data_IF_055625062574
#
_entry.id   IF_055625062574
#
_cell.length_a   1.000
_cell.length_b   1.000
_cell.length_c   1.000
_cell.angle_alpha   90.00
_cell.angle_beta   90.00
_cell.angle_gamma   90.00
#
_symmetry.space_group_name_H-M   'P 1'
#
loop_
_entity.id
_entity.type
_entity.pdbx_description
1 polymer ?
#
# COMPACT_ATOMS: atom_id res chain seq x y z
N UNK A 1 -3.33 26.59 -11.90
CA UNK A 1 -4.85 25.18 -12.13
C UNK A 1 -4.68 24.81 -10.90
N UNK A 2 -6.35 24.55 -10.62
CA UNK A 2 -6.46 24.48 -8.83
C UNK A 2 -6.28 22.96 -8.53
N UNK A 3 -5.45 22.14 -9.55
CA UNK A 3 -4.98 20.92 -9.38
C UNK A 3 -3.15 21.18 -8.58
N UNK A 4 -2.81 21.92 -8.11
CA UNK A 4 -1.61 22.28 -7.72
C UNK A 4 -1.21 22.17 -6.23
N UNK A 5 -1.54 20.89 -6.07
CA UNK A 5 -1.36 20.67 -4.45
C UNK A 5 -0.41 19.82 -4.28
N UNK A 6 0.05 20.03 -2.95
CA UNK A 6 0.89 18.62 -2.42
C UNK A 6 0.86 17.46 -3.20
N UNK A 7 -0.34 16.94 -2.82
CA UNK A 7 -0.90 15.73 -2.77
C UNK A 7 -0.76 15.82 -4.70
N UNK A 8 -1.25 16.51 -5.28
CA UNK A 8 -1.23 16.42 -6.56
C UNK A 8 0.15 15.99 -7.61
N UNK A 9 1.04 16.54 -6.77
CA UNK A 9 2.34 16.90 -7.27
C UNK A 9 3.09 15.01 -6.76
N UNK A 10 2.71 14.65 -5.47
CA UNK A 10 3.18 13.37 -5.42
C UNK A 10 2.25 12.56 -6.18
N UNK A 11 0.96 12.16 -6.58
CA UNK A 11 0.18 11.39 -7.15
C UNK A 11 0.46 11.34 -8.71
N UNK A 12 1.08 12.40 -9.33
CA UNK A 12 1.67 12.29 -10.54
C UNK A 12 3.41 11.42 -10.23
N UNK A 13 3.56 11.83 -9.35
CA UNK A 13 5.17 10.77 -9.11
C UNK A 13 4.57 9.63 -9.44
N UNK A 14 3.28 9.13 -8.35
CA UNK A 14 3.13 7.54 -7.86
C UNK A 14 2.83 6.87 -9.31
N UNK A 15 1.77 7.79 -10.49
CA UNK A 15 1.97 7.15 -11.82
C UNK A 15 3.01 7.13 -12.76
N UNK A 16 4.18 8.09 -12.31
CA UNK A 16 4.92 7.92 -13.35
C UNK A 16 5.89 6.48 -13.18
N UNK A 17 6.03 5.93 -11.94
CA UNK A 17 6.53 5.32 -11.56
C UNK A 17 5.93 3.73 -12.35
N UNK A 18 4.99 3.86 -12.77
CA UNK A 18 4.28 2.62 -13.14
C UNK A 18 3.02 2.24 -12.98
N UNK A 19 2.93 2.35 -11.41
CA UNK A 19 1.80 1.94 -10.32
C UNK A 19 0.75 2.34 -10.83
N UNK A 20 -0.34 1.50 -10.55
CA UNK A 20 -1.94 1.47 -11.30
C UNK A 20 -2.54 2.33 -10.08
N UNK A 21 -3.27 3.00 -10.51
CA UNK A 21 -4.54 3.55 -9.53
C UNK A 21 -5.53 2.50 -9.37
N UNK A 22 -5.78 2.25 -8.53
CA UNK A 22 -7.03 1.85 -7.60
C UNK A 22 -7.91 2.49 -7.10
N UNK A 23 -9.19 2.06 -7.40
CA UNK A 23 -10.12 2.56 -6.21
C UNK A 23 -11.22 1.27 -5.24
N UNK A 24 -11.78 1.46 -4.42
CA UNK A 24 -12.14 0.45 -3.60
C UNK A 24 -13.85 0.22 -4.29
N UNK A 25 -14.10 0.31 -5.24
CA UNK A 25 -15.06 -0.61 -6.39
C UNK A 25 -13.95 -2.02 -6.94
N UNK A 26 -13.05 -1.55 -7.04
CA UNK A 26 -12.25 -2.39 -7.98
C UNK A 26 -10.72 -3.00 -7.71
N UNK A 27 -11.26 -2.98 -5.79
CA UNK A 27 -9.72 -3.02 -5.75
C UNK A 27 -10.23 -4.69 -5.37
N UNK A 28 -10.97 -5.23 -5.09
CA UNK A 28 -11.21 -6.80 -4.43
C UNK A 28 -10.83 -7.66 -5.76
N UNK A 29 -11.04 -7.38 -7.10
CA UNK A 29 -11.14 -8.03 -8.53
C UNK A 29 -9.21 -7.90 -8.65
N UNK A 30 -8.95 -6.72 -8.79
CA UNK A 30 -7.92 -6.37 -8.54
C UNK A 30 -6.65 -7.72 -8.28
N UNK A 31 -6.97 -7.65 -6.46
CA UNK A 31 -6.22 -8.01 -5.86
C UNK A 31 -6.08 -9.64 -6.25
N UNK A 32 -7.52 -10.04 -6.37
CA UNK A 32 -7.32 -11.57 -7.33
C UNK A 32 -6.93 -11.71 -8.69
N UNK A 33 -7.34 -10.83 -9.45
CA UNK A 33 -6.14 -11.27 -11.02
C UNK A 33 -5.05 -11.09 -10.45
N UNK A 34 -3.93 -10.22 -9.72
CA UNK A 34 -2.69 -10.35 -9.59
C UNK A 34 -2.14 -11.03 -8.59
N UNK A 35 -3.05 -11.51 -7.41
CA UNK A 35 -2.48 -12.61 -6.52
C UNK A 35 -1.19 -11.85 -5.44
N UNK A 36 -0.20 -11.57 -5.97
CA UNK A 36 0.72 -10.86 -4.73
C UNK A 36 0.59 -9.37 -5.29
N UNK A 37 -0.30 -8.60 -3.80
CA UNK A 37 -0.06 -7.13 -4.10
C UNK A 37 0.15 -6.57 -3.36
N UNK A 38 0.45 -5.33 -3.66
CA UNK A 38 0.89 -4.53 -2.65
C UNK A 38 -0.35 -3.03 -2.93
N UNK A 39 -0.77 -2.59 -2.01
CA UNK A 39 -1.58 -1.13 -2.26
C UNK A 39 -1.42 0.07 -1.25
N UNK A 40 -0.90 1.14 -1.82
CA UNK A 40 -0.44 2.31 -0.91
C UNK A 40 -1.61 2.91 -0.84
N UNK A 41 -1.64 2.92 0.48
CA UNK A 41 -3.20 4.33 0.79
C UNK A 41 -2.60 5.64 1.17
N UNK A 42 -2.45 6.46 0.36
CA UNK A 42 -2.13 7.81 0.37
C UNK A 42 -2.49 8.36 1.89
N UNK A 43 -1.92 9.98 2.27
CA UNK A 43 -2.05 10.74 3.06
C UNK A 43 -1.93 11.81 2.91
N UNK A 44 -2.23 13.29 3.04
CA UNK A 44 -2.13 14.69 2.53
C UNK A 44 -0.62 14.64 2.98
N UNK A 45 -0.10 15.33 1.73
CA UNK A 45 1.63 15.72 2.42
C UNK A 45 1.31 16.86 3.37
N UNK A 46 0.50 17.53 3.36
CA UNK A 46 0.26 18.86 4.16
C UNK A 46 0.17 18.53 5.46
N UNK A 47 -0.57 17.33 6.14
CA UNK A 47 -0.53 16.79 7.29
C UNK A 47 0.53 16.00 7.56
N UNK A 48 1.08 15.27 6.61
CA UNK A 48 2.67 14.17 6.74
C UNK A 48 3.53 14.41 5.72
N UNK A 49 4.30 15.39 5.95
CA UNK A 49 5.07 15.51 4.79
C UNK A 49 6.07 14.54 4.78
N UNK A 50 6.30 13.13 5.37
CA UNK A 50 7.16 12.71 5.40
C UNK A 50 6.47 11.65 4.08
N UNK A 51 5.13 11.76 4.18
CA UNK A 51 4.43 10.35 3.25
C UNK A 51 4.95 10.88 1.89
N UNK A 52 5.64 11.68 1.05
CA UNK A 52 6.23 11.93 -0.02
C UNK A 52 7.60 11.14 -0.21
N UNK A 53 8.15 10.47 0.83
CA UNK A 53 9.35 9.57 0.68
C UNK A 53 8.84 8.42 0.82
N UNK A 54 7.32 8.19 1.46
CA UNK A 54 6.97 6.43 1.56
C UNK A 54 6.98 5.59 0.08
N UNK A 55 6.67 6.30 -0.97
CA UNK A 55 6.61 5.07 -2.13
C UNK A 55 8.14 4.67 -2.53
N UNK A 56 9.22 5.91 -2.52
CA UNK A 56 10.74 5.23 -2.54
C UNK A 56 11.12 4.42 -1.48
N UNK A 57 10.41 3.66 -0.17
CA UNK A 57 11.08 3.52 1.16
C UNK A 57 9.96 1.77 0.51
N UNK A 58 9.41 2.19 0.21
CA UNK A 58 8.16 0.70 -0.48
C UNK A 58 8.37 -0.02 -1.39
N UNK A 59 9.24 0.64 -2.67
CA UNK A 59 10.13 0.20 -3.42
C UNK A 59 10.74 -0.60 -3.55
N UNK A 60 11.63 0.22 -2.86
CA UNK A 60 13.08 -0.54 -2.28
C UNK A 60 13.09 -2.00 -0.76
N UNK A 61 11.81 -1.79 -0.53
CA UNK A 61 11.69 -2.74 0.70
C UNK A 61 10.98 -4.02 0.15
N UNK A 62 10.20 -3.79 -1.60
CA UNK A 62 9.54 -4.93 -1.92
C UNK A 62 10.61 -5.74 -2.55
N UNK A 63 12.06 -5.10 -3.17
CA UNK A 63 13.08 -5.62 -3.32
C UNK A 63 13.72 -6.52 -2.66
N UNK A 64 13.93 -6.15 -1.52
CA UNK A 64 14.09 -7.44 -0.19
C UNK A 64 13.30 -8.42 0.19
N UNK A 65 12.19 -8.34 -1.11
CA UNK A 65 11.46 -9.89 -1.18
C UNK A 65 11.06 -10.38 -2.69
N UNK A 66 12.50 -10.84 -3.40
CA UNK A 66 12.18 -10.31 -4.49
C UNK A 66 11.40 -12.24 -4.78
N UNK A 67 10.93 -12.88 -3.66
CA UNK A 67 10.30 -14.67 -4.14
C UNK A 67 8.86 -14.08 -4.23
N UNK A 68 8.00 -13.10 -4.12
CA UNK A 68 7.19 -12.47 -4.46
C UNK A 68 6.70 -11.64 -5.80
N UNK A 69 5.86 -12.07 -6.49
CA UNK A 69 5.85 -11.04 -8.08
C UNK A 69 5.27 -10.25 -7.51
N UNK A 70 5.63 -9.34 -7.02
CA UNK A 70 4.40 -7.92 -6.90
C UNK A 70 4.24 -7.07 -7.64
N UNK A 71 2.99 -6.88 -7.57
CA UNK A 71 2.30 -5.90 -8.45
C UNK A 71 1.54 -4.20 -7.35
N UNK A 72 1.80 -3.17 -7.72
CA UNK A 72 1.68 -2.54 -7.09
C UNK A 72 1.00 -1.74 -7.08
N UNK A 73 -0.50 -1.12 -6.62
CA UNK A 73 -1.73 -0.17 -7.19
C UNK A 73 -1.35 1.33 -6.12
N UNK A 74 -1.90 2.58 -6.01
CA UNK A 74 -1.94 3.20 -5.43
C UNK A 74 -3.49 4.19 -5.46
N UNK A 75 -3.82 4.45 -3.84
CA UNK A 75 -5.09 4.86 -4.15
C UNK A 75 -5.07 6.47 -3.33
N UNK A 76 -6.10 7.18 -4.10
CA UNK A 76 -6.15 8.62 -3.93
C UNK A 76 -6.59 9.11 -2.30
N UNK A 77 -6.41 10.31 -2.33
CA UNK A 77 -7.12 10.46 -0.56
C UNK A 77 -8.26 9.98 -0.61
N UNK A 78 -8.86 10.03 -1.52
CA UNK A 78 -10.47 9.58 -1.19
C UNK A 78 -10.70 7.84 -1.72
N UNK A 79 -10.04 7.31 -2.32
CA UNK A 79 -10.15 6.34 -2.03
C UNK A 79 -9.16 5.14 -1.04
N UNK A 80 -8.35 6.19 -0.47
CA UNK A 80 -7.53 5.89 0.76
C UNK A 80 -8.34 5.31 1.52
N UNK A 81 -9.16 6.16 1.95
CA UNK A 81 -10.25 6.19 3.19
C UNK A 81 -10.85 5.09 2.59
N UNK A 82 -11.84 4.81 1.70
CA UNK A 82 -12.80 4.42 1.15
C UNK A 82 -12.20 2.09 1.12
N UNK A 83 -10.69 2.34 0.76
CA UNK A 83 -10.47 1.20 1.20
C UNK A 83 -9.84 1.46 2.24
N UNK A 84 -9.51 1.77 3.57
CA UNK A 84 -9.02 1.66 4.35
C UNK A 84 -10.15 1.18 5.34
N UNK A 85 -11.29 1.55 5.18
CA UNK A 85 -12.79 1.34 6.11
C UNK A 85 -12.76 -0.36 5.38
N UNK A 86 -12.53 -0.68 3.87
CA UNK A 86 -13.14 -1.93 3.14
C UNK A 86 -11.95 -3.09 4.32
N UNK A 87 -10.93 -2.74 4.84
CA UNK A 87 -9.97 -3.29 5.34
C UNK A 87 -9.53 -3.44 6.62
N UNK A 88 -10.36 -2.42 7.15
CA UNK A 88 -10.26 -2.23 8.63
C UNK A 88 -8.66 -1.29 8.82
N UNK A 89 -8.36 -0.54 8.14
CA UNK A 89 -7.13 0.70 7.91
C UNK A 89 -7.67 1.68 8.55
N UNK A 90 -6.95 2.49 9.82
CA UNK A 90 -7.60 3.99 9.87
C UNK A 90 -6.28 4.96 10.40
N UNK A 91 -5.08 4.48 10.16
CA UNK A 91 -4.29 5.42 9.98
C UNK A 91 -3.01 5.45 8.61
N UNK A 92 -3.18 6.64 8.23
CA UNK A 92 -2.78 6.84 6.92
C UNK A 92 -1.19 7.05 7.07
N UNK A 93 -0.60 7.10 6.57
CA UNK A 93 -0.41 6.41 5.18
C UNK A 93 -0.42 5.28 5.69
N UNK A 94 -1.10 4.39 4.66
CA UNK A 94 -0.42 2.69 4.94
C UNK A 94 -0.41 1.93 3.72
N UNK A 95 -0.01 0.99 3.62
CA UNK A 95 0.72 -0.29 2.70
C UNK A 95 -0.15 -1.48 3.12
N UNK A 96 -0.66 -1.79 2.53
CA UNK A 96 -1.51 -2.92 2.45
C UNK A 96 -0.59 -4.40 1.79
N UNK A 97 -0.57 -5.40 2.30
CA UNK A 97 0.17 -6.67 1.59
C UNK A 97 -0.62 -7.52 0.94
N UNK A 98 -0.86 -8.35 0.04
CA UNK A 98 -1.80 -9.08 0.01
C UNK A 98 -0.60 -10.24 -0.93
N UNK A 99 -0.85 -11.86 -0.26
CA UNK A 99 -0.05 -12.64 -0.99
C UNK A 99 -0.94 -13.79 -2.02
N UNK A 100 -1.21 -14.23 -2.79
CA UNK A 100 -1.93 -15.56 -3.41
C UNK A 100 -3.26 -14.99 -2.99
N UNK A 101 -3.73 -13.49 -2.97
CA UNK A 101 -4.75 -12.99 -2.98
C UNK A 101 -5.73 -13.16 -1.88
N UNK A 102 -5.01 -12.97 -1.16
CA UNK A 102 -5.74 -12.82 0.27
C UNK A 102 -4.62 -11.68 0.84
N UNK A 103 -5.01 -10.65 2.39
CA UNK A 103 -4.14 -10.17 2.99
C UNK A 103 -3.89 -10.63 4.42
N UNK A 104 -2.30 -10.30 4.13
CA UNK A 104 -1.12 -10.62 5.29
C UNK A 104 -1.27 -9.73 5.71
N UNK A 105 -1.37 -8.59 6.01
CA UNK A 105 -1.08 -7.09 7.14
C UNK A 105 -1.14 -5.75 6.26
N UNK A 106 -0.87 -5.12 6.94
CA UNK A 106 -1.00 -3.72 6.80
C UNK A 106 0.19 -2.50 7.73
N UNK A 107 1.43 -2.10 6.86
CA UNK A 107 2.05 -1.27 7.32
C UNK A 107 1.27 0.51 7.21
N UNK A 108 0.84 0.38 8.97
CA UNK A 108 0.65 1.54 9.08
C UNK A 108 1.43 2.55 9.80
N UNK A 109 1.18 3.98 8.64
CA UNK A 109 2.23 4.96 9.35
C UNK A 109 3.62 4.57 8.46
N UNK A 110 4.50 5.72 8.90
CA UNK A 110 5.66 5.82 8.45
C UNK A 110 6.91 5.51 9.66
N UNK A 111 7.70 4.71 9.00
CA UNK A 111 8.08 3.82 9.89
C UNK A 111 9.68 4.05 9.19
N UNK A 112 10.96 3.82 10.35
CA UNK A 112 12.06 3.89 9.54
C UNK A 112 12.49 2.46 8.77
N UNK A 113 13.86 2.30 8.05
CA UNK A 113 13.73 1.63 7.49
C UNK A 113 14.05 -0.04 8.06
N UNK A 114 14.40 0.01 9.12
CA UNK A 114 14.87 -1.24 9.65
C UNK A 114 13.74 -1.52 10.36
N UNK A 115 12.90 -0.94 11.10
CA UNK A 115 11.48 -1.34 11.53
C UNK A 115 11.00 -1.80 10.29
N UNK A 116 10.43 -1.30 8.99
CA UNK A 116 9.93 -1.36 8.18
C UNK A 116 10.47 -2.56 7.69
N UNK A 117 11.51 -3.42 7.45
CA UNK A 117 12.27 -4.57 7.13
C UNK A 117 11.36 -5.74 8.22
N UNK A 118 11.95 -5.49 9.83
CA UNK A 118 11.83 -6.14 10.43
C UNK A 118 9.50 -6.55 10.35
N UNK A 119 8.55 -5.15 10.56
CA UNK A 119 7.54 -5.77 10.08
C UNK A 119 7.00 -6.33 8.81
N UNK A 120 7.67 -6.48 7.29
CA UNK A 120 7.38 -6.86 6.26
C UNK A 120 8.22 -8.46 6.47
N UNK A 121 9.24 -8.50 6.80
CA UNK A 121 9.18 -9.83 7.20
C UNK A 121 8.32 -10.37 8.07
N UNK A 122 7.46 -9.86 9.25
CA UNK A 122 6.60 -10.90 9.88
C UNK A 122 5.44 -10.95 8.62
N UNK A 123 4.90 -9.76 7.74
CA UNK A 123 3.88 -10.25 7.31
C UNK A 123 3.79 -11.27 6.80
N UNK A 124 5.02 -11.25 5.98
CA UNK A 124 5.01 -12.11 4.70
C UNK A 124 5.20 -14.04 5.29
N UNK A 125 6.00 -13.72 6.28
CA UNK A 125 6.30 -15.10 7.03
C UNK A 125 5.12 -15.48 7.95
N UNK A 126 3.74 -14.83 8.29
CA UNK A 126 2.63 -15.14 8.93
C UNK A 126 2.08 -16.09 7.52
N UNK A 127 1.43 -17.26 8.20
CA UNK A 127 0.84 -18.13 7.65
C UNK A 127 -0.61 -17.52 6.99
N UNK A 128 -1.21 -17.32 6.23
CA UNK A 128 -2.38 -16.79 6.05
C UNK A 128 -3.65 -17.51 6.72
N UNK A 129 -3.69 -19.08 6.62
CA UNK A 129 -3.94 -19.90 7.09
C UNK A 129 -5.04 -19.37 8.17
N UNK A 130 -4.59 -18.44 8.99
CA UNK A 130 -5.79 -18.24 10.51
C UNK A 130 -7.21 -17.75 9.74
N UNK A 131 -7.18 -17.40 8.59
CA UNK A 131 -8.06 -16.98 7.64
C UNK A 131 -9.30 -18.28 7.82
N UNK A 132 -8.59 -19.32 7.73
CA UNK A 132 -9.26 -20.54 7.85
C UNK A 132 -9.86 -21.14 8.84
N UNK A 133 -9.24 -20.81 9.97
CA UNK A 133 -9.14 -21.60 11.26
C UNK A 133 -10.21 -21.45 11.86
N UNK A 134 -11.54 -21.05 11.80
CA UNK A 134 -12.49 -20.46 12.11
C UNK A 134 -13.59 -21.46 12.14
#
# INVERSE_FOLDING_TARGET
>A
MANDTPFSALWQRLLTRGWQPVEASTVDDWIKRVGDAVILLSSDPRRTPEVSDNPVMIAELLREFPQFDWQVAVADLEQSEAIGDRFNVRRFPATLVFTDGKLRGALSGIHPWAELLTLMRSIVDTPAAQETVQ
#
